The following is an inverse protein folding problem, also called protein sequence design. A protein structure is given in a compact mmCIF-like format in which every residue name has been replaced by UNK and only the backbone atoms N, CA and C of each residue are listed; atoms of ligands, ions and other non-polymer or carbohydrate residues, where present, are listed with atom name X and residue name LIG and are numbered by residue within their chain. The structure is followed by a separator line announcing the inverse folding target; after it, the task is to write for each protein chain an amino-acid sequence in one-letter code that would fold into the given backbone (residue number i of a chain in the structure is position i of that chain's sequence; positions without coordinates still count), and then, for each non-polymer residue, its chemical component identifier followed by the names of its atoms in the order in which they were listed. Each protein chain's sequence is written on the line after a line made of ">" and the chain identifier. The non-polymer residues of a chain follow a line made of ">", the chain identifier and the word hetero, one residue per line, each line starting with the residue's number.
data_IF_445596711591
#
_entry.id   IF_445596711591
#
_cell.length_a   1.000
_cell.length_b   1.000
_cell.length_c   1.000
_cell.angle_alpha   90.00
_cell.angle_beta   90.00
_cell.angle_gamma   90.00
#
_symmetry.space_group_name_H-M   'P 1'
#
loop_
_entity.id
_entity.type
_entity.pdbx_description
1 polymer ?
#
# COMPACT_ATOMS: atom_id res chain seq x y z
N UNK A 1 -43.71 76.88 -20.18
CA UNK A 1 -42.84 76.11 -19.07
C UNK A 1 -43.94 74.87 -19.54
N UNK A 2 -42.85 73.81 -18.95
CA UNK A 2 -43.42 72.75 -18.33
C UNK A 2 -42.20 71.42 -19.31
N UNK A 3 -41.32 71.22 -18.53
CA UNK A 3 -39.95 69.54 -19.27
C UNK A 3 -41.13 68.28 -19.08
N UNK A 4 -40.74 67.91 -20.48
CA UNK A 4 -41.25 66.41 -20.48
C UNK A 4 -39.85 65.58 -20.15
N UNK A 5 -39.44 65.08 -19.23
CA UNK A 5 -38.97 64.23 -18.44
C UNK A 5 -39.22 62.86 -18.84
N UNK A 6 -37.90 62.38 -19.97
CA UNK A 6 -38.17 60.86 -20.71
C UNK A 6 -37.14 60.33 -20.45
N UNK A 7 -36.41 59.13 -19.97
CA UNK A 7 -36.01 58.56 -19.40
C UNK A 7 -34.80 57.47 -20.28
N UNK A 8 -33.81 57.51 -20.69
CA UNK A 8 -33.47 56.85 -21.77
C UNK A 8 -33.32 55.00 -21.27
N UNK A 9 -33.49 54.53 -22.54
CA UNK A 9 -34.20 52.96 -22.16
C UNK A 9 -32.91 52.42 -22.39
N UNK A 10 -32.44 51.75 -21.14
CA UNK A 10 -31.17 51.09 -20.90
C UNK A 10 -31.25 49.89 -21.84
N UNK A 11 -29.86 49.70 -22.51
CA UNK A 11 -29.30 48.94 -23.59
C UNK A 11 -29.82 47.31 -22.41
N UNK A 12 -30.43 46.59 -23.04
CA UNK A 12 -29.95 45.22 -22.33
C UNK A 12 -29.15 44.51 -23.58
N UNK A 13 -28.22 44.34 -22.85
CA UNK A 13 -27.54 43.27 -23.99
C UNK A 13 -27.84 41.78 -23.81
N UNK A 14 -28.07 41.26 -24.95
CA UNK A 14 -28.49 39.86 -24.99
C UNK A 14 -27.74 39.21 -23.59
N UNK A 15 -28.59 38.04 -23.14
CA UNK A 15 -27.33 37.15 -21.97
C UNK A 15 -26.66 36.16 -23.50
N UNK A 16 -25.67 35.97 -23.17
CA UNK A 16 -25.15 34.76 -23.83
C UNK A 16 -26.25 33.77 -23.89
N UNK A 17 -26.25 32.70 -24.49
CA UNK A 17 -27.16 31.57 -24.29
C UNK A 17 -26.35 30.91 -23.40
N UNK A 18 -26.97 30.12 -22.76
CA UNK A 18 -26.62 29.31 -21.53
C UNK A 18 -26.03 28.05 -21.98
N UNK A 19 -24.86 28.04 -22.10
CA UNK A 19 -23.88 26.70 -23.00
C UNK A 19 -25.05 25.65 -22.30
N UNK A 20 -25.78 24.97 -23.00
CA UNK A 20 -26.53 23.76 -22.82
C UNK A 20 -25.08 22.40 -22.39
N UNK A 21 -24.37 22.79 -21.35
CA UNK A 21 -24.04 21.14 -20.57
C UNK A 21 -24.20 20.29 -20.96
N UNK A 22 -23.67 19.92 -22.23
CA UNK A 22 -24.45 18.23 -22.46
C UNK A 22 -24.28 16.89 -20.79
N UNK A 23 -25.35 17.17 -20.49
CA UNK A 23 -25.69 16.34 -18.85
C UNK A 23 -25.86 15.06 -19.87
N UNK A 24 -24.03 14.27 -19.72
CA UNK A 24 -24.19 13.19 -20.06
C UNK A 24 -25.11 12.02 -20.11
N UNK A 25 -26.07 11.36 -20.90
CA UNK A 25 -26.71 10.50 -20.31
C UNK A 25 -26.71 9.38 -19.19
N UNK A 26 -27.31 8.98 -18.42
CA UNK A 26 -27.12 8.70 -17.06
C UNK A 26 -26.26 6.82 -17.34
N UNK A 27 -26.89 6.38 -19.02
CA UNK A 27 -25.97 5.26 -18.93
C UNK A 27 -24.58 5.35 -18.66
N UNK A 28 -24.07 6.53 -19.68
CA UNK A 28 -22.76 6.94 -19.49
C UNK A 28 -21.95 6.86 -17.87
N UNK A 29 -22.56 7.56 -17.11
CA UNK A 29 -22.39 7.86 -16.25
C UNK A 29 -22.28 6.13 -14.72
N UNK A 30 -23.37 5.37 -15.18
CA UNK A 30 -23.11 4.08 -14.32
C UNK A 30 -21.74 3.85 -15.84
N UNK A 31 -21.58 3.19 -16.87
CA UNK A 31 -20.77 2.97 -17.27
C UNK A 31 -18.96 3.55 -17.31
N UNK A 32 -18.86 5.15 -16.60
CA UNK A 32 -17.56 5.23 -16.23
C UNK A 32 -17.96 5.29 -14.62
N UNK A 33 -18.65 5.12 -14.13
CA UNK A 33 -18.21 4.66 -12.64
C UNK A 33 -17.87 3.01 -12.59
N UNK A 34 -18.64 1.94 -13.22
CA UNK A 34 -17.83 1.20 -13.24
C UNK A 34 -16.51 0.77 -13.83
N UNK A 35 -16.11 1.27 -14.79
CA UNK A 35 -14.76 1.50 -15.56
C UNK A 35 -13.74 2.47 -14.21
N UNK A 36 -14.19 3.07 -13.49
CA UNK A 36 -13.34 3.64 -12.13
C UNK A 36 -13.29 2.87 -11.01
N UNK A 37 -14.07 1.78 -10.95
CA UNK A 37 -14.37 1.32 -9.96
C UNK A 37 -13.19 -0.08 -10.14
N UNK A 38 -13.44 -0.37 -11.34
CA UNK A 38 -12.42 -1.47 -12.01
C UNK A 38 -11.36 -1.28 -12.03
N UNK A 39 -10.43 0.04 -12.58
CA UNK A 39 -9.04 0.24 -12.66
C UNK A 39 -8.79 0.36 -11.21
N UNK A 40 -9.95 1.15 -10.11
CA UNK A 40 -9.12 1.09 -8.62
C UNK A 40 -9.02 -0.61 -8.08
N UNK A 41 -9.61 -1.23 -8.38
CA UNK A 41 -9.26 -2.69 -8.16
C UNK A 41 -8.42 -3.07 -8.66
N UNK A 42 -8.41 -2.72 -10.12
CA UNK A 42 -6.68 -3.58 -10.83
C UNK A 42 -5.35 -3.00 -10.23
N UNK A 43 -5.56 -1.47 -10.19
CA UNK A 43 -4.78 -0.93 -8.65
C UNK A 43 -4.01 -0.93 -7.88
N UNK A 44 -5.23 -1.26 -7.35
CA UNK A 44 -5.28 -2.17 -5.68
C UNK A 44 -4.75 -3.48 -5.42
N UNK A 45 -4.87 -4.41 -6.27
CA UNK A 45 -4.65 -5.84 -6.59
C UNK A 45 -3.06 -5.60 -6.77
N UNK A 46 -2.67 -4.49 -7.75
CA UNK A 46 -1.36 -4.41 -8.34
C UNK A 46 -0.37 -4.08 -7.14
N UNK A 47 -1.00 -3.48 -6.12
CA UNK A 47 -0.63 -2.73 -4.98
C UNK A 47 -0.02 -4.05 -3.71
N UNK A 48 -0.70 -4.93 -3.94
CA UNK A 48 -1.09 -6.08 -2.79
C UNK A 48 0.04 -7.00 -3.90
N UNK A 49 -0.10 -7.01 -4.95
CA UNK A 49 0.61 -8.14 -5.67
C UNK A 49 2.57 -7.75 -5.56
N UNK A 50 2.86 -6.19 -5.71
CA UNK A 50 4.01 -5.67 -5.30
C UNK A 50 4.48 -5.67 -3.96
N UNK A 51 3.63 -6.18 -3.04
CA UNK A 51 3.77 -6.19 -1.12
C UNK A 51 4.09 -7.49 -1.08
N UNK A 52 3.47 -8.20 -1.58
CA UNK A 52 3.91 -10.25 -1.81
C UNK A 52 4.84 -10.45 -2.07
N UNK A 53 5.85 -9.80 -3.38
CA UNK A 53 6.66 -9.82 -4.18
C UNK A 53 7.76 -9.79 -3.36
N UNK A 54 7.77 -8.35 -2.96
CA UNK A 54 8.81 -7.91 -2.06
C UNK A 54 9.02 -8.61 -0.92
N UNK A 55 8.11 -9.29 -0.24
CA UNK A 55 8.28 -10.16 1.41
C UNK A 55 8.94 -11.23 0.80
N UNK A 56 8.83 -12.03 -0.39
CA UNK A 56 9.11 -13.22 -0.98
C UNK A 56 10.96 -12.89 -1.18
N UNK A 57 11.08 -11.80 -2.13
CA UNK A 57 12.51 -11.26 -2.37
C UNK A 57 12.77 -11.29 -0.69
N UNK A 58 12.36 -10.96 0.19
CA UNK A 58 13.30 -10.87 1.27
C UNK A 58 13.36 -11.92 2.23
N UNK A 59 11.91 -12.72 2.54
CA UNK A 59 11.85 -14.23 2.36
C UNK A 59 13.17 -15.22 1.88
N UNK A 60 13.53 -15.17 0.66
CA UNK A 60 14.54 -15.42 -0.02
C UNK A 60 15.57 -15.53 0.74
N UNK A 61 16.14 -14.05 0.65
CA UNK A 61 17.66 -13.99 1.06
C UNK A 61 17.70 -13.99 2.54
N UNK A 62 16.47 -13.94 3.47
CA UNK A 62 16.47 -14.51 4.72
C UNK A 62 16.56 -16.37 4.78
N UNK A 63 16.06 -16.95 3.57
CA UNK A 63 16.08 -18.70 3.63
C UNK A 63 17.97 -18.47 3.39
N UNK A 64 18.23 -18.04 2.29
CA UNK A 64 20.10 -18.46 2.20
C UNK A 64 20.68 -17.85 3.29
N UNK A 65 20.93 -16.72 4.05
CA UNK A 65 21.34 -15.92 5.25
C UNK A 65 21.04 -17.16 6.46
N UNK A 66 20.40 -17.83 6.59
CA UNK A 66 19.90 -18.21 7.88
C UNK A 66 19.78 -19.55 7.98
N UNK A 67 20.13 -20.54 6.45
CA UNK A 67 19.64 -21.78 6.33
C UNK A 67 17.89 -22.29 6.76
N UNK A 68 17.26 -21.16 7.42
CA UNK A 68 15.87 -21.75 7.83
C UNK A 68 15.20 -21.74 6.04
N UNK A 69 14.26 -22.85 6.08
CA UNK A 69 13.57 -22.90 4.39
C UNK A 69 13.11 -21.79 3.78
N UNK A 70 12.81 -22.09 2.67
CA UNK A 70 11.89 -20.84 2.55
C UNK A 70 10.45 -21.07 2.71
N UNK A 71 10.10 -21.72 2.67
CA UNK A 71 8.33 -22.53 2.69
C UNK A 71 8.26 -22.30 4.18
N UNK A 72 9.08 -22.62 5.22
CA UNK A 72 8.91 -22.32 6.50
C UNK A 72 8.68 -20.76 6.77
N UNK A 73 9.40 -19.87 6.27
CA UNK A 73 9.33 -18.43 6.82
C UNK A 73 7.79 -18.18 6.47
N UNK A 74 7.78 -18.26 4.98
CA UNK A 74 6.46 -18.24 4.27
C UNK A 74 4.77 -18.18 4.82
N UNK A 75 5.22 -19.33 5.58
CA UNK A 75 4.14 -20.93 6.04
C UNK A 75 3.21 -19.87 6.96
N UNK A 76 2.35 -20.15 7.50
CA UNK A 76 1.17 -20.16 7.85
C UNK A 76 1.28 -21.22 9.46
N UNK A 77 1.60 -22.29 9.51
CA UNK A 77 1.62 -23.15 10.73
C UNK A 77 2.60 -22.98 11.16
N UNK A 78 3.13 -23.51 12.62
CA UNK A 78 3.89 -23.34 13.45
C UNK A 78 4.92 -24.65 13.54
N UNK A 79 6.04 -24.53 13.57
CA UNK A 79 6.99 -25.56 13.16
C UNK A 79 7.32 -26.08 14.82
N UNK A 80 7.54 -27.44 14.66
CA UNK A 80 8.45 -28.04 16.58
C UNK A 80 8.83 -27.17 16.88
N UNK A 81 9.42 -26.88 18.15
CA UNK A 81 9.95 -26.40 19.46
C UNK A 81 11.23 -25.42 18.92
N UNK A 82 11.89 -26.10 18.81
CA UNK A 82 13.73 -25.44 18.55
C UNK A 82 13.22 -24.66 16.98
N UNK A 83 13.02 -25.82 15.82
CA UNK A 83 12.49 -24.75 14.21
C UNK A 83 12.18 -23.48 14.48
N UNK A 84 10.57 -23.88 15.39
CA UNK A 84 9.88 -22.74 15.38
C UNK A 84 10.45 -21.31 16.20
N UNK A 85 11.67 -21.44 16.73
CA UNK A 85 12.40 -20.26 17.70
C UNK A 85 12.97 -19.74 15.88
N UNK A 86 14.18 -20.49 15.31
CA UNK A 86 14.45 -19.94 14.86
C UNK A 86 13.75 -19.61 13.44
N UNK A 87 12.61 -20.44 12.45
CA UNK A 87 11.47 -19.82 11.94
C UNK A 87 10.96 -18.46 11.83
N UNK A 88 10.78 -18.62 13.73
CA UNK A 88 9.94 -17.12 14.03
C UNK A 88 10.84 -15.79 14.03
N UNK A 89 12.28 -15.75 13.85
CA UNK A 89 13.06 -14.87 13.97
C UNK A 89 12.70 -14.32 12.20
N UNK A 90 13.51 -15.64 11.69
CA UNK A 90 13.88 -15.02 10.07
C UNK A 90 12.06 -14.63 9.70
N UNK A 91 11.21 -15.28 9.70
CA UNK A 91 10.01 -14.42 9.43
C UNK A 91 9.81 -13.08 10.15
N UNK A 92 9.84 -12.56 11.37
CA UNK A 92 9.80 -11.47 11.83
C UNK A 92 10.88 -10.58 11.14
N UNK A 93 12.35 -10.90 11.11
CA UNK A 93 13.02 -10.57 10.35
C UNK A 93 12.60 -9.61 8.62
N UNK A 94 11.67 -11.39 8.01
CA UNK A 94 10.93 -10.82 6.50
C UNK A 94 9.86 -9.57 6.59
N UNK A 95 9.66 -9.27 7.69
CA UNK A 95 8.04 -8.71 7.87
C UNK A 95 8.85 -7.72 8.09
N UNK A 96 10.05 -7.22 9.40
CA UNK A 96 10.63 -6.00 9.28
C UNK A 96 11.04 -5.59 8.14
N UNK A 97 12.19 -6.12 7.54
CA UNK A 97 12.76 -5.31 6.50
C UNK A 97 11.65 -5.03 4.89
N UNK A 98 10.95 -5.77 5.05
CA UNK A 98 9.91 -5.63 3.78
C UNK A 98 9.06 -4.12 4.16
N UNK A 99 8.85 -3.57 5.47
CA UNK A 99 8.57 -2.72 5.92
C UNK A 99 9.63 -1.32 5.99
N UNK A 100 10.84 -1.72 6.66
CA UNK A 100 11.44 -0.97 7.28
C UNK A 100 12.80 -0.29 5.74
N UNK A 101 12.80 -1.17 5.41
CA UNK A 101 13.84 -1.12 4.18
C UNK A 101 13.09 -1.51 2.93
N UNK A 102 12.06 -1.73 2.15
CA UNK A 102 11.42 -2.00 1.18
C UNK A 102 10.84 -0.88 0.78
N UNK A 103 9.58 -0.27 2.25
CA UNK A 103 9.21 1.09 2.68
C UNK A 103 7.52 0.07 2.49
N UNK A 104 7.04 -1.17 2.44
CA UNK A 104 5.92 -0.96 2.13
C UNK A 104 5.56 -0.68 3.46
N UNK A 105 3.98 -0.08 4.00
CA UNK A 105 2.94 0.00 4.83
C UNK A 105 2.54 -1.38 5.39
N UNK A 106 2.85 -1.30 6.52
CA UNK A 106 2.39 -2.83 7.59
C UNK A 106 1.18 -3.35 7.15
N UNK A 107 0.34 -2.16 7.10
CA UNK A 107 -1.26 -2.55 6.55
C UNK A 107 -1.71 -3.16 5.29
N UNK A 108 -0.34 -2.47 4.41
CA UNK A 108 -0.80 -3.26 2.96
C UNK A 108 0.08 -4.70 2.81
N UNK A 109 0.96 -4.58 3.51
CA UNK A 109 1.39 -6.14 3.64
C UNK A 109 1.09 -7.12 4.60
N UNK A 110 -0.04 -6.67 5.29
CA UNK A 110 -0.60 -7.79 6.39
C UNK A 110 -1.80 -8.12 5.37
N UNK A 111 -2.45 -7.20 4.89
CA UNK A 111 -3.51 -7.14 3.95
C UNK A 111 -3.34 -7.80 2.71
N UNK A 112 -2.14 -7.91 2.27
CA UNK A 112 -1.64 -8.73 0.98
C UNK A 112 -1.24 -10.36 1.51
N UNK A 113 -0.86 -10.38 2.91
CA UNK A 113 -0.07 -11.74 3.38
C UNK A 113 -1.52 -12.34 3.95
N UNK A 114 -2.83 -12.07 4.07
CA UNK A 114 -4.00 -12.35 4.28
C UNK A 114 -3.84 -12.32 6.15
N UNK A 115 -2.81 -12.08 6.56
CA UNK A 115 -2.53 -11.75 7.92
C UNK A 115 -2.84 -10.72 8.97
N UNK A 116 -3.50 -10.63 10.25
CA UNK A 116 -3.96 -9.51 10.91
C UNK A 116 -2.64 -8.38 11.10
N UNK A 117 -2.69 -7.17 11.12
CA UNK A 117 -2.23 -6.34 11.16
C UNK A 117 -0.90 -5.89 12.08
N UNK A 118 -2.05 -6.17 13.57
CA UNK A 118 -0.88 -6.25 14.85
C UNK A 118 0.24 -7.55 14.43
N UNK A 119 -0.23 -8.37 14.14
CA UNK A 119 0.97 -9.54 13.63
C UNK A 119 2.62 -8.66 13.14
N UNK A 120 2.16 -8.06 12.39
CA UNK A 120 2.99 -7.34 11.24
C UNK A 120 3.71 -6.87 12.11
N UNK A 121 3.00 -5.45 13.27
CA UNK A 121 3.15 -4.57 14.00
C UNK A 121 4.08 -5.26 14.98
N UNK A 122 3.56 -6.43 15.52
CA UNK A 122 4.34 -6.89 16.87
C UNK A 122 5.51 -7.51 16.14
N UNK A 123 5.90 -7.97 14.86
CA UNK A 123 6.86 -8.37 14.79
C UNK A 123 8.38 -7.37 14.20
N UNK A 124 7.71 -6.11 13.92
CA UNK A 124 8.41 -5.11 13.53
C UNK A 124 8.93 -4.77 15.41
N UNK A 125 8.18 -4.55 16.54
CA UNK A 125 8.88 -4.34 17.62
C UNK A 125 9.57 -4.96 17.88
N UNK A 126 9.40 -6.44 18.04
CA UNK A 126 10.48 -7.31 18.17
C UNK A 126 11.48 -7.04 17.88
N UNK A 127 12.05 -6.80 16.53
CA UNK A 127 13.07 -6.36 15.84
C UNK A 127 13.76 -5.57 15.85
N UNK A 128 12.73 -4.19 16.32
CA UNK A 128 13.34 -3.41 17.17
C UNK A 128 14.42 -3.11 18.41
N UNK A 129 13.40 -4.20 19.22
CA UNK A 129 13.70 -4.94 20.73
C UNK A 129 15.39 -5.22 20.20
N UNK A 130 15.17 -6.15 18.97
CA UNK A 130 16.15 -7.25 18.82
C UNK A 130 17.17 -6.54 18.70
N UNK A 131 17.02 -5.07 17.70
CA UNK A 131 18.43 -4.71 17.53
C UNK A 131 19.63 -4.05 18.11
N UNK A 132 19.12 -3.67 19.68
CA UNK A 132 20.16 -4.03 20.42
C UNK A 132 21.34 -4.83 20.75
N UNK A 133 21.04 -6.04 19.90
CA UNK A 133 21.97 -6.68 19.74
C UNK A 133 22.94 -6.90 18.79
N UNK A 134 24.38 -6.76 18.98
CA UNK A 134 25.13 -6.53 17.74
C UNK A 134 25.27 -7.53 16.72
N UNK A 135 24.68 -8.89 17.18
CA UNK A 135 24.75 -10.22 16.09
C UNK A 135 23.00 -9.82 15.36
N UNK A 136 22.37 -9.48 15.68
CA UNK A 136 21.43 -9.08 14.72
C UNK A 136 21.71 -7.69 13.86
N UNK A 137 21.96 -6.74 14.83
CA UNK A 137 22.36 -5.42 13.72
C UNK A 137 23.23 -5.81 12.40
N UNK A 138 24.50 -6.42 13.14
CA UNK A 138 25.30 -6.55 11.57
C UNK A 138 24.61 -7.64 10.62
N UNK A 139 23.66 -8.57 10.86
CA UNK A 139 22.75 -9.07 10.57
C UNK A 139 21.78 -8.42 9.20
N UNK A 140 21.13 -7.47 9.82
CA UNK A 140 19.98 -6.32 9.52
C UNK A 140 21.12 -5.29 8.63
N UNK A 141 22.30 -5.15 9.12
CA UNK A 141 22.70 -4.09 7.60
C UNK A 141 23.15 -4.27 6.77
N UNK A 142 23.49 -5.96 6.66
CA UNK A 142 24.08 -6.49 6.02
C UNK A 142 23.19 -6.80 4.77
N UNK A 143 22.08 -6.97 5.27
CA UNK A 143 20.82 -7.70 4.11
C UNK A 143 20.13 -6.29 3.72
N UNK A 144 20.09 -5.23 4.35
CA UNK A 144 19.49 -3.82 4.00
C UNK A 144 20.48 -3.10 3.10
N UNK A 145 22.08 -3.64 3.07
CA UNK A 145 22.83 -2.92 2.27
C UNK A 145 22.54 -3.82 0.46
N UNK A 146 22.16 -4.94 0.57
CA UNK A 146 21.70 -5.78 -0.45
C UNK A 146 20.23 -5.36 -1.00
N UNK A 147 19.06 -4.98 -0.23
CA UNK A 147 18.00 -4.83 -0.61
C UNK A 147 17.93 -2.98 -1.22
N UNK A 148 18.75 -2.39 -0.50
CA UNK A 148 18.61 -0.75 -0.99
C UNK A 148 19.99 -0.34 -2.08
#
# INVERSE_FOLDING_TARGET
>A
MARKQNWPRKNRKPRPFANAGTRRPPADRRAERAMRRRRARISGNADLASALAAYYRVAQLMAGATGVSFSDIVSRATPGTMRRRKTRIARDCALYLTVTAIGIPASRLARALGRPRQRVCAACSRMEDARDRQSVEALLSRLEAVLT
#
